data_IF_383926609635
#
_entry.id   IF_383926609635
#
_cell.length_a   1.000
_cell.length_b   1.000
_cell.length_c   1.000
_cell.angle_alpha   90.00
_cell.angle_beta   90.00
_cell.angle_gamma   90.00
#
_symmetry.space_group_name_H-M   'P 1'
#
loop_
_entity.id
_entity.type
_entity.pdbx_description
1 polymer ?
#
# COMPACT_ATOMS: atom_id res chain seq x y z
N UNK A 1 42.13 -15.84 -39.09
CA UNK A 1 42.14 -16.28 -40.15
C UNK A 1 41.35 -15.49 -41.01
N UNK A 2 41.59 -14.63 -42.16
CA UNK A 2 41.01 -13.19 -42.26
C UNK A 2 39.78 -13.14 -43.53
N UNK A 3 39.06 -12.13 -43.18
CA UNK A 3 38.53 -11.24 -44.29
C UNK A 3 37.40 -9.98 -43.66
N UNK A 4 37.45 -8.98 -43.77
CA UNK A 4 37.57 -7.89 -44.07
C UNK A 4 36.36 -7.30 -45.18
N UNK A 5 36.26 -6.05 -44.68
CA UNK A 5 35.67 -4.69 -44.98
C UNK A 5 34.49 -4.71 -46.63
N UNK A 6 33.37 -4.03 -46.02
CA UNK A 6 32.48 -3.05 -46.75
C UNK A 6 31.62 -2.60 -45.58
N UNK A 7 31.71 -1.54 -44.86
CA UNK A 7 31.20 -0.38 -45.47
C UNK A 7 31.87 0.82 -44.82
N UNK A 8 32.49 1.40 -45.18
CA UNK A 8 32.91 3.24 -44.40
C UNK A 8 31.58 3.97 -45.19
N UNK A 9 31.19 5.26 -44.20
CA UNK A 9 29.86 5.74 -44.50
C UNK A 9 30.04 6.90 -43.42
N UNK A 10 30.49 7.90 -43.10
CA UNK A 10 30.40 8.98 -42.11
C UNK A 10 29.21 8.77 -40.85
N UNK A 11 30.00 9.13 -39.78
CA UNK A 11 29.05 9.63 -38.77
C UNK A 11 28.76 11.22 -38.69
N UNK A 12 27.74 11.45 -38.96
CA UNK A 12 27.08 12.66 -39.07
C UNK A 12 27.26 12.98 -37.45
N UNK A 13 27.95 13.70 -36.51
CA UNK A 13 27.96 14.24 -34.98
C UNK A 13 26.67 15.45 -35.26
N UNK A 14 25.45 15.23 -35.33
CA UNK A 14 24.52 16.23 -34.97
C UNK A 14 24.19 16.16 -33.27
N UNK A 15 25.17 16.74 -33.00
CA UNK A 15 24.58 16.60 -31.37
C UNK A 15 22.90 17.62 -31.19
N UNK A 16 22.33 17.19 -30.06
CA UNK A 16 20.63 17.74 -29.98
C UNK A 16 21.05 18.25 -28.21
N UNK A 17 20.42 19.65 -28.27
CA UNK A 17 20.90 20.53 -27.10
C UNK A 17 20.27 19.54 -25.03
N UNK A 18 19.55 18.20 -25.55
CA UNK A 18 18.70 18.22 -24.31
C UNK A 18 18.78 16.59 -24.29
N UNK A 19 19.70 16.03 -24.12
CA UNK A 19 20.57 14.86 -23.99
C UNK A 19 20.01 12.93 -23.36
N UNK A 20 19.03 12.89 -24.39
CA UNK A 20 18.29 11.71 -24.02
C UNK A 20 18.25 10.87 -25.07
N UNK A 21 18.24 9.79 -25.01
CA UNK A 21 18.75 8.59 -26.01
C UNK A 21 16.95 7.66 -26.22
N UNK A 22 16.83 7.62 -27.33
CA UNK A 22 15.96 6.80 -27.96
C UNK A 22 15.76 4.88 -27.26
N UNK A 23 14.33 4.70 -27.09
CA UNK A 23 14.12 3.23 -27.45
C UNK A 23 12.58 3.22 -27.98
N UNK A 24 12.11 3.27 -28.90
CA UNK A 24 10.68 3.04 -29.05
C UNK A 24 11.06 1.78 -30.05
N UNK A 25 9.95 0.80 -30.13
CA UNK A 25 9.51 -0.14 -31.10
C UNK A 25 8.56 0.55 -31.90
N UNK A 26 8.66 -0.03 -33.21
CA UNK A 26 7.51 -0.27 -34.02
C UNK A 26 6.03 -1.90 -33.21
N UNK A 27 4.91 -1.22 -34.17
CA UNK A 27 4.15 -2.48 -34.55
C UNK A 27 2.56 -1.93 -34.74
N UNK A 28 1.84 -2.08 -35.90
CA UNK A 28 0.58 -2.52 -36.07
C UNK A 28 -0.39 -1.57 -35.51
N UNK A 29 -0.69 -1.01 -36.52
CA UNK A 29 -2.41 -0.73 -36.75
C UNK A 29 -2.94 -2.09 -37.76
N UNK A 30 -3.91 -2.21 -36.90
CA UNK A 30 -4.96 -2.63 -38.27
C UNK A 30 -5.97 -2.59 -37.45
N UNK A 31 -7.35 -2.80 -38.26
CA UNK A 31 -8.34 -2.79 -38.07
C UNK A 31 -9.44 -3.82 -38.75
N UNK A 32 -9.94 -4.47 -38.29
CA UNK A 32 -10.79 -5.41 -38.89
C UNK A 32 -12.01 -5.57 -38.00
N UNK A 33 -13.39 -5.24 -38.17
CA UNK A 33 -14.76 -5.46 -37.46
C UNK A 33 -14.73 -6.95 -38.11
N UNK A 34 -15.42 -7.69 -36.85
CA UNK A 34 -15.71 -9.00 -37.33
C UNK A 34 -17.13 -8.95 -35.44
N UNK A 35 -18.74 -8.97 -36.59
CA UNK A 35 -19.75 -9.21 -35.87
C UNK A 35 -19.42 -10.71 -35.66
N UNK A 36 -19.29 -10.98 -34.44
CA UNK A 36 -19.96 -12.49 -33.57
C UNK A 36 -21.15 -11.70 -33.41
N UNK A 37 -22.52 -13.17 -33.17
CA UNK A 37 -23.72 -13.08 -32.91
C UNK A 37 -24.11 -13.63 -31.40
N UNK A 38 -24.20 -12.60 -30.67
CA UNK A 38 -24.77 -13.61 -29.16
C UNK A 38 -25.39 -14.22 -29.37
N UNK A 39 -25.55 -15.53 -28.92
CA UNK A 39 -26.56 -16.73 -28.82
C UNK A 39 -27.60 -16.08 -27.50
N UNK A 40 -28.97 -15.62 -27.61
CA UNK A 40 -29.83 -15.84 -26.65
C UNK A 40 -29.37 -15.23 -25.44
N UNK A 41 -29.69 -13.49 -24.99
CA UNK A 41 -29.87 -13.24 -24.25
C UNK A 41 -31.32 -13.92 -23.59
N UNK A 42 -31.46 -15.21 -22.49
CA UNK A 42 -32.07 -15.26 -21.81
C UNK A 42 -31.80 -14.04 -20.15
N UNK A 43 -33.50 -13.22 -20.88
CA UNK A 43 -33.19 -12.32 -19.53
C UNK A 43 -33.71 -13.18 -18.42
N UNK A 44 -33.09 -13.19 -17.51
CA UNK A 44 -33.28 -13.88 -15.57
C UNK A 44 -34.35 -13.32 -15.41
N UNK A 45 -35.63 -14.16 -15.95
CA UNK A 45 -36.71 -14.13 -15.29
C UNK A 45 -37.34 -13.62 -13.55
N UNK A 46 -37.69 -13.19 -13.23
CA UNK A 46 -38.06 -12.29 -12.08
C UNK A 46 -38.16 -13.70 -10.42
N UNK A 47 -37.51 -14.36 -10.81
CA UNK A 47 -37.34 -15.33 -9.18
C UNK A 47 -36.11 -16.06 -8.98
N UNK A 48 -35.32 -15.88 -8.91
CA UNK A 48 -33.88 -15.83 -8.08
C UNK A 48 -33.02 -14.84 -6.87
N UNK A 49 -33.55 -15.38 -5.37
CA UNK A 49 -33.07 -14.24 -4.28
C UNK A 49 -31.39 -13.78 -4.86
N UNK A 50 -31.45 -12.54 -5.66
CA UNK A 50 -30.51 -12.06 -6.22
C UNK A 50 -29.93 -11.44 -5.03
N UNK A 51 -30.15 -11.43 -3.75
CA UNK A 51 -29.79 -10.83 -2.77
C UNK A 51 -29.22 -11.76 -1.58
N UNK A 52 -29.30 -12.91 -1.78
CA UNK A 52 -28.99 -14.12 -1.29
C UNK A 52 -27.22 -14.65 -1.77
N UNK A 53 -26.58 -15.09 -0.91
CA UNK A 53 -25.23 -15.89 -1.42
C UNK A 53 -25.52 -16.99 -2.05
N UNK A 54 -25.61 -17.12 -3.26
CA UNK A 54 -25.69 -18.74 -4.09
C UNK A 54 -24.38 -19.71 -4.14
N UNK A 55 -23.60 -19.26 -3.14
CA UNK A 55 -22.37 -20.25 -3.01
C UNK A 55 -22.70 -20.54 -1.46
N UNK A 56 -23.22 -19.78 -0.92
CA UNK A 56 -23.53 -19.95 0.73
C UNK A 56 -24.57 -20.43 1.18
N UNK A 57 -25.69 -20.59 0.14
CA UNK A 57 -27.28 -21.10 -0.41
C UNK A 57 -27.11 -22.56 -0.08
N UNK A 58 -25.94 -23.19 -1.50
CA UNK A 58 -25.68 -24.54 -1.47
C UNK A 58 -24.71 -25.22 -0.77
N UNK A 59 -24.08 -24.79 0.31
CA UNK A 59 -23.22 -24.90 1.27
C UNK A 59 -23.90 -25.14 2.21
N UNK A 60 -25.19 -25.06 2.41
CA UNK A 60 -25.72 -24.51 4.27
C UNK A 60 -26.22 -25.79 4.96
N UNK A 61 -26.63 -26.31 3.82
CA UNK A 61 -27.60 -27.89 4.14
C UNK A 61 -26.05 -28.98 4.88
N UNK A 62 -24.67 -29.06 3.49
CA UNK A 62 -23.81 -29.71 4.21
C UNK A 62 -23.27 -29.35 5.52
N UNK A 63 -23.05 -27.71 6.07
CA UNK A 63 -22.80 -27.09 7.26
C UNK A 63 -23.90 -27.33 8.28
N UNK A 64 -24.78 -27.26 8.02
CA UNK A 64 -26.10 -27.83 9.05
C UNK A 64 -25.85 -29.05 9.46
N UNK A 65 -25.14 -30.17 8.70
CA UNK A 65 -25.18 -31.74 8.85
C UNK A 65 -23.68 -31.58 9.44
N UNK A 66 -22.51 -30.95 9.86
CA UNK A 66 -21.18 -30.72 10.33
C UNK A 66 -21.46 -30.76 11.69
N UNK A 67 -22.48 -30.03 12.17
CA UNK A 67 -22.47 -29.72 13.76
C UNK A 67 -21.86 -28.24 14.07
N UNK A 68 -22.05 -28.47 15.41
CA UNK A 68 -21.07 -26.70 15.92
C UNK A 68 -19.37 -27.37 15.67
N UNK A 69 -18.76 -26.65 15.49
CA UNK A 69 -17.11 -26.20 15.22
C UNK A 69 -16.58 -25.57 16.48
N UNK A 70 -15.55 -25.75 16.59
CA UNK A 70 -14.34 -24.74 16.78
C UNK A 70 -14.52 -23.50 15.40
N UNK A 71 -14.90 -23.53 14.85
CA UNK A 71 -14.87 -22.31 13.63
C UNK A 71 -16.43 -22.26 12.85
N UNK A 72 -17.39 -22.96 13.83
CA UNK A 72 -18.47 -22.63 13.37
C UNK A 72 -20.02 -22.45 14.45
N UNK A 73 -20.51 -21.75 14.98
CA UNK A 73 -21.60 -21.81 16.13
C UNK A 73 -22.71 -21.31 15.12
N UNK A 74 -24.14 -22.03 15.71
CA UNK A 74 -25.39 -22.19 15.42
C UNK A 74 -26.11 -21.55 16.53
N UNK A 75 -27.28 -20.43 15.92
CA UNK A 75 -28.21 -20.15 16.76
C UNK A 75 -29.55 -19.91 15.94
N UNK A 76 -30.69 -20.20 16.46
CA UNK A 76 -32.14 -20.09 16.18
C UNK A 76 -32.53 -19.18 15.53
N UNK A 77 -32.10 -17.77 16.42
CA UNK A 77 -32.49 -16.81 16.25
C UNK A 77 -31.62 -15.64 16.71
N UNK A 78 -31.44 -14.44 16.55
CA UNK A 78 -31.22 -13.34 17.02
C UNK A 78 -30.80 -12.98 18.41
N UNK A 79 -30.00 -13.02 19.42
CA UNK A 79 -30.50 -13.71 21.05
C UNK A 79 -30.94 -12.22 21.28
N UNK A 80 -32.06 -11.78 22.04
CA UNK A 80 -32.59 -10.65 22.95
C UNK A 80 -31.57 -9.96 23.61
N UNK A 81 -30.71 -10.57 24.27
CA UNK A 81 -29.33 -10.23 24.94
C UNK A 81 -28.43 -10.46 24.09
N UNK A 82 -27.34 -9.05 23.42
CA UNK A 82 -27.03 -8.47 22.91
C UNK A 82 -25.63 -9.55 23.30
N UNK A 83 -25.27 -9.42 24.71
CA UNK A 83 -24.11 -9.92 25.31
C UNK A 83 -23.94 -11.60 24.40
N UNK A 84 -25.01 -12.25 24.36
CA UNK A 84 -24.40 -13.71 23.84
C UNK A 84 -23.75 -13.56 22.34
N UNK A 85 -24.66 -13.09 21.46
CA UNK A 85 -23.39 -12.85 20.31
C UNK A 85 -22.11 -12.18 19.77
N UNK A 86 -22.32 -10.89 21.30
CA UNK A 86 -21.04 -10.18 21.13
C UNK A 86 -20.33 -11.10 21.84
N UNK A 87 -20.35 -12.36 22.45
CA UNK A 87 -19.52 -13.11 23.08
C UNK A 87 -18.23 -14.21 22.17
N UNK A 88 -19.66 -14.27 21.79
CA UNK A 88 -19.29 -15.44 20.44
C UNK A 88 -18.09 -14.13 19.28
N UNK A 89 -18.57 -13.82 18.93
CA UNK A 89 -17.53 -12.90 17.74
C UNK A 89 -16.66 -12.66 18.56
N UNK A 90 -16.28 -11.70 20.08
CA UNK A 90 -15.09 -11.75 20.73
C UNK A 90 -14.38 -13.21 20.97
N UNK A 91 -14.97 -14.40 21.34
CA UNK A 91 -13.92 -16.00 21.30
C UNK A 91 -13.48 -16.34 20.05
N UNK A 92 -14.25 -15.87 18.81
CA UNK A 92 -13.73 -16.71 17.60
C UNK A 92 -12.47 -14.89 17.16
N UNK A 93 -12.60 -14.37 17.43
CA UNK A 93 -11.30 -13.11 17.36
C UNK A 93 -10.37 -13.20 17.82
N UNK A 94 -10.29 -13.49 18.71
CA UNK A 94 -9.62 -14.31 19.93
C UNK A 94 -8.68 -15.47 19.46
N UNK A 95 -9.48 -16.60 19.31
CA UNK A 95 -9.31 -17.84 19.23
C UNK A 95 -8.68 -18.11 17.45
N UNK A 96 -9.18 -17.79 16.45
CA UNK A 96 -9.36 -17.90 15.11
C UNK A 96 -10.50 -17.23 14.10
N UNK A 97 -10.37 -16.64 13.00
CA UNK A 97 -11.68 -16.93 12.20
C UNK A 97 -12.47 -17.60 12.56
N UNK A 98 -13.95 -17.54 12.51
CA UNK A 98 -14.90 -18.58 12.41
C UNK A 98 -16.41 -17.97 11.70
N UNK A 99 -17.65 -18.70 11.74
CA UNK A 99 -18.50 -18.56 11.26
C UNK A 99 -19.84 -18.58 12.31
N UNK A 100 -20.79 -17.83 12.10
CA UNK A 100 -22.21 -17.66 13.19
C UNK A 100 -22.95 -17.85 11.92
N UNK A 101 -23.64 -19.11 11.91
CA UNK A 101 -24.95 -19.07 11.20
C UNK A 101 -26.38 -18.66 12.30
N UNK A 102 -27.17 -17.87 11.90
CA UNK A 102 -28.11 -17.29 12.27
C UNK A 102 -29.27 -17.61 11.96
N UNK A 103 -30.44 -18.24 12.51
CA UNK A 103 -31.60 -19.09 11.66
C UNK A 103 -31.20 -20.52 11.85
N UNK A 104 -30.17 -21.33 12.38
CA UNK A 104 -30.06 -22.71 12.65
C UNK A 104 -30.26 -23.28 13.62
N UNK A 105 -30.81 -24.04 14.15
CA UNK A 105 -30.77 -24.75 15.40
C UNK A 105 -29.14 -25.66 15.56
N UNK A 106 -29.37 -26.02 17.26
CA UNK A 106 -27.77 -26.45 17.62
C UNK A 106 -27.96 -28.14 16.79
N UNK A 107 -28.65 -28.65 16.72
CA UNK A 107 -29.44 -30.06 16.19
C UNK A 107 -28.81 -29.88 14.56
N UNK A 108 -28.50 -29.15 14.11
CA UNK A 108 -28.29 -28.44 12.82
C UNK A 108 -29.49 -28.20 12.26
N UNK A 109 -30.85 -28.46 12.59
CA UNK A 109 -31.99 -28.03 12.00
C UNK A 109 -32.23 -26.65 11.25
N UNK A 110 -32.46 -26.43 10.40
CA UNK A 110 -32.66 -24.95 9.11
C UNK A 110 -33.76 -24.67 9.74
N UNK A 111 -34.14 -23.53 10.60
CA UNK A 111 -35.30 -23.30 10.99
C UNK A 111 -35.58 -22.02 10.31
N UNK A 112 -34.28 -21.12 9.70
CA UNK A 112 -34.61 -19.67 8.70
C UNK A 112 -35.45 -18.86 9.99
N UNK A 113 -34.59 -17.30 9.01
CA UNK A 113 -35.21 -16.08 10.13
C UNK A 113 -36.63 -15.72 9.10
N UNK A 114 -37.67 -15.40 9.89
CA UNK A 114 -38.94 -15.06 9.20
C UNK A 114 -38.63 -13.51 8.80
N UNK A 115 -38.31 -12.72 9.56
CA UNK A 115 -37.71 -11.47 9.25
C UNK A 115 -36.72 -11.25 8.44
N UNK A 116 -35.96 -11.87 7.91
CA UNK A 116 -34.95 -12.05 7.14
C UNK A 116 -35.91 -11.90 5.88
N UNK A 117 -36.31 -12.70 5.20
CA UNK A 117 -37.54 -12.53 4.23
C UNK A 117 -37.85 -11.13 3.30
N UNK A 118 -37.78 -10.03 4.07
CA UNK A 118 -37.92 -8.23 3.70
C UNK A 118 -36.50 -7.80 3.77
N UNK A 119 -36.13 -6.99 2.64
CA UNK A 119 -35.18 -6.10 2.53
C UNK A 119 -35.36 -5.71 4.03
N UNK A 120 -36.03 -5.17 4.35
CA UNK A 120 -36.36 -4.33 5.96
C UNK A 120 -35.60 -5.20 7.12
N UNK A 121 -36.28 -6.31 7.42
CA UNK A 121 -35.78 -7.05 8.18
C UNK A 121 -33.96 -7.38 7.78
N UNK A 122 -33.62 -7.33 6.51
CA UNK A 122 -32.44 -7.82 6.75
C UNK A 122 -31.53 -6.76 7.08
N UNK A 123 -31.79 -5.52 6.76
CA UNK A 123 -31.35 -3.97 7.02
C UNK A 123 -31.42 -3.98 8.73
N UNK A 124 -32.83 -4.31 9.40
CA UNK A 124 -32.95 -4.43 10.98
C UNK A 124 -31.64 -5.26 11.63
N UNK A 125 -31.13 -6.47 10.58
CA UNK A 125 -29.95 -7.55 11.16
C UNK A 125 -28.60 -6.55 11.17
N UNK A 126 -28.60 -6.45 10.51
CA UNK A 126 -27.00 -5.84 9.56
C UNK A 126 -27.03 -4.25 10.52
N UNK A 127 -28.31 -3.71 10.69
CA UNK A 127 -27.89 -2.92 11.78
C UNK A 127 -27.41 -3.64 13.25
N UNK A 128 -28.25 -4.44 14.00
CA UNK A 128 -28.09 -4.94 15.15
C UNK A 128 -27.16 -5.72 15.20
N UNK A 129 -26.18 -6.44 14.41
CA UNK A 129 -24.87 -7.19 14.36
C UNK A 129 -23.49 -6.05 13.94
N UNK A 130 -24.02 -4.89 13.42
CA UNK A 130 -22.76 -4.12 13.41
C UNK A 130 -22.85 -3.43 14.85
N UNK A 131 -24.02 -2.77 15.75
CA UNK A 131 -23.88 -2.46 16.64
C UNK A 131 -23.42 -3.41 17.71
N UNK A 132 -23.70 -4.53 17.79
CA UNK A 132 -23.21 -5.63 18.75
C UNK A 132 -21.51 -5.66 18.43
N UNK A 133 -20.91 -5.45 17.12
CA UNK A 133 -19.76 -6.14 16.23
C UNK A 133 -18.81 -4.52 17.39
N UNK A 134 -19.77 -3.45 17.48
CA UNK A 134 -19.22 -2.45 18.11
C UNK A 134 -18.68 -2.18 19.13
N UNK A 135 -19.87 -3.53 20.30
CA UNK A 135 -19.65 -3.30 21.65
C UNK A 135 -18.19 -4.14 22.39
N UNK A 136 -17.80 -4.98 21.33
CA UNK A 136 -16.48 -5.88 21.65
C UNK A 136 -15.65 -5.21 21.15
N UNK A 137 -13.86 -5.21 22.11
CA UNK A 137 -13.22 -5.05 22.25
C UNK A 137 -11.95 -5.31 22.77
N UNK A 138 -10.99 -5.18 21.61
CA UNK A 138 -11.13 -4.02 20.19
C UNK A 138 -12.22 -4.75 19.37
N UNK A 139 -12.34 -3.63 18.75
CA UNK A 139 -13.50 -3.73 17.63
C UNK A 139 -13.11 -4.40 16.86
N UNK A 140 -14.65 -4.91 15.73
CA UNK A 140 -14.25 -6.44 15.16
C UNK A 140 -14.99 -5.53 13.85
N UNK A 141 -14.81 -5.99 12.87
CA UNK A 141 -15.23 -5.87 11.34
C UNK A 141 -16.02 -7.23 10.69
N UNK A 142 -17.19 -7.79 11.26
CA UNK A 142 -17.29 -9.06 11.04
C UNK A 142 -18.44 -8.92 9.22
N UNK A 143 -18.20 -9.61 8.82
CA UNK A 143 -18.89 -9.41 7.23
C UNK A 143 -20.19 -10.08 7.61
N UNK A 144 -21.08 -9.65 6.92
CA UNK A 144 -22.48 -10.33 6.85
C UNK A 144 -23.36 -10.57 6.08
N UNK A 145 -23.33 -11.62 5.47
CA UNK A 145 -24.26 -12.32 4.27
C UNK A 145 -25.67 -13.36 4.40
N UNK A 146 -26.38 -13.10 3.50
CA UNK A 146 -27.33 -14.11 3.64
C UNK A 146 -28.01 -15.28 2.30
N UNK A 147 -27.89 -16.49 3.23
CA UNK A 147 -28.26 -17.88 2.54
C UNK A 147 -29.41 -17.78 2.83
N UNK A 148 -30.04 -18.11 1.50
CA UNK A 148 -31.66 -18.67 0.91
C UNK A 148 -31.83 -20.34 0.63
N UNK A 149 -32.93 -21.02 1.15
CA UNK A 149 -32.97 -22.10 0.99
C UNK A 149 -34.82 -22.37 0.66
N UNK A 150 -35.24 -23.34 -0.30
CA UNK A 150 -36.47 -23.29 -0.22
C UNK A 150 -37.18 -22.54 -1.34
N UNK A 151 -38.19 -22.07 -1.59
CA UNK A 151 -38.65 -20.70 -2.41
C UNK A 151 -40.18 -20.93 -1.73
N UNK A 152 -40.96 -19.72 -2.09
CA UNK A 152 -42.26 -19.46 -1.54
C UNK A 152 -42.17 -19.43 -0.44
N UNK A 153 -43.54 -19.98 0.44
CA UNK A 153 -43.84 -20.25 1.65
C UNK A 153 -42.82 -21.00 2.76
N UNK A 154 -41.97 -22.06 2.09
CA UNK A 154 -40.82 -22.45 2.49
C UNK A 154 -39.47 -22.18 2.51
N UNK A 155 -39.69 -20.98 2.35
CA UNK A 155 -38.02 -19.73 1.85
C UNK A 155 -37.61 -19.88 3.53
N UNK A 156 -36.22 -20.29 4.05
CA UNK A 156 -35.55 -20.22 5.06
C UNK A 156 -34.35 -19.85 4.66
N UNK A 157 -34.55 -18.78 5.12
CA UNK A 157 -33.47 -17.43 5.37
C UNK A 157 -32.39 -17.51 6.50
N UNK A 158 -30.98 -17.53 6.75
CA UNK A 158 -29.87 -17.83 7.35
C UNK A 158 -29.53 -16.57 7.01
N UNK A 159 -29.09 -15.88 8.26
CA UNK A 159 -27.77 -14.84 8.04
C UNK A 159 -26.30 -15.55 9.01
N UNK A 160 -25.45 -15.24 7.69
CA UNK A 160 -24.21 -15.64 7.97
C UNK A 160 -22.87 -14.35 8.28
N UNK A 161 -22.60 -14.55 9.91
CA UNK A 161 -21.74 -13.42 10.27
C UNK A 161 -20.63 -14.38 9.85
N UNK A 162 -19.78 -13.74 9.32
CA UNK A 162 -18.33 -13.88 9.06
C UNK A 162 -16.80 -13.23 10.11
N UNK A 163 -16.55 -14.01 11.06
CA UNK A 163 -15.92 -13.35 11.95
C UNK A 163 -14.66 -13.54 11.72
N UNK A 164 -13.62 -12.61 11.47
CA UNK A 164 -12.44 -12.75 11.64
C UNK A 164 -11.54 -13.28 12.62
N UNK A 165 -10.24 -13.46 12.20
CA UNK A 165 -9.20 -13.50 13.54
C UNK A 165 -8.69 -11.89 13.85
N UNK A 166 -9.09 -11.78 15.05
CA UNK A 166 -8.38 -10.61 15.22
C UNK A 166 -6.55 -9.79 15.29
N UNK A 167 -6.32 -9.12 15.52
CA UNK A 167 -4.72 -8.83 15.38
C UNK A 167 -4.58 -8.56 17.26
N UNK A 168 -5.24 -8.19 17.80
CA UNK A 168 -4.59 -8.27 19.49
C UNK A 168 -4.88 -10.00 19.53
N UNK A 169 -4.39 -9.99 20.95
CA UNK A 169 -3.71 -11.30 21.81
C UNK A 169 -5.16 -11.31 22.29
N UNK A 170 -6.38 -10.86 22.68
CA UNK A 170 -7.65 -10.98 23.10
C UNK A 170 -8.76 -9.88 22.63
N UNK A 171 -10.04 -10.43 23.03
CA UNK A 171 -11.09 -9.48 22.66
C UNK A 171 -12.23 -9.78 23.56
N UNK A 172 -12.63 -8.75 24.03
CA UNK A 172 -13.59 -8.83 25.22
C UNK A 172 -15.05 -8.62 24.78
N UNK A 173 -15.67 -9.07 25.70
CA UNK A 173 -17.39 -8.93 25.49
C UNK A 173 -17.50 -8.51 27.15
N UNK A 174 -18.11 -6.87 27.29
CA UNK A 174 -18.41 -6.36 29.04
C UNK A 174 -17.46 -7.11 29.90
N UNK A 175 -16.20 -6.40 29.31
CA UNK A 175 -15.03 -6.69 30.29
C UNK A 175 -14.37 -8.03 30.79
N UNK A 176 -15.08 -9.12 29.88
CA UNK A 176 -14.59 -10.16 30.11
C UNK A 176 -13.77 -11.00 28.53
N UNK A 177 -12.56 -11.39 28.92
CA UNK A 177 -12.24 -11.96 27.79
C UNK A 177 -12.75 -13.24 27.31
N UNK A 178 -12.57 -13.91 25.96
CA UNK A 178 -13.61 -14.94 25.60
C UNK A 178 -12.39 -15.88 25.02
N UNK A 179 -12.24 -17.38 25.20
CA UNK A 179 -11.92 -18.25 24.36
C UNK A 179 -12.92 -18.99 23.70
N UNK A 180 -12.44 -19.64 22.44
CA UNK A 180 -12.91 -20.70 21.99
C UNK A 180 -12.15 -22.03 22.25
N UNK A 181 -13.15 -22.84 22.77
CA UNK A 181 -12.83 -24.04 22.84
C UNK A 181 -13.63 -25.37 22.65
N UNK A 182 -12.82 -25.96 21.49
CA UNK A 182 -14.15 -26.70 20.57
C UNK A 182 -15.28 -25.85 19.93
N UNK A 183 -16.83 -27.01 20.65
CA UNK A 183 -17.48 -26.21 19.97
C UNK A 183 -18.06 -24.37 21.13
N UNK A 184 -17.42 -24.45 21.81
CA UNK A 184 -18.06 -23.73 23.20
C UNK A 184 -17.07 -22.47 23.08
N UNK A 185 -17.57 -20.77 23.34
CA UNK A 185 -16.82 -19.65 23.60
C UNK A 185 -17.15 -19.90 25.76
N UNK A 186 -15.68 -19.91 25.96
CA UNK A 186 -16.05 -19.47 27.97
C UNK A 186 -15.10 -18.01 28.01
N UNK A 187 -15.43 -17.81 29.25
CA UNK A 187 -14.16 -16.86 29.73
C UNK A 187 -12.80 -17.29 30.05
N UNK A 188 -12.03 -16.77 29.81
CA UNK A 188 -10.75 -16.83 30.12
C UNK A 188 -10.37 -16.81 31.65
N UNK A 189 -9.01 -17.24 32.03
CA UNK A 189 -8.69 -17.39 33.15
C UNK A 189 -7.78 -16.13 33.38
N UNK A 190 -7.28 -15.40 34.29
CA UNK A 190 -6.13 -14.45 34.56
C UNK A 190 -5.13 -15.08 34.14
N UNK A 191 -4.75 -16.75 34.43
CA UNK A 191 -3.58 -17.16 33.89
C UNK A 191 -3.29 -17.07 32.31
N UNK A 192 -4.51 -17.31 31.88
CA UNK A 192 -4.84 -17.55 29.68
C UNK A 192 -4.72 -16.43 29.40
N UNK A 193 -4.97 -15.09 30.15
CA UNK A 193 -4.84 -13.99 29.43
C UNK A 193 -3.29 -13.29 29.94
N UNK A 194 -2.90 -13.91 30.69
CA UNK A 194 -1.06 -13.66 31.21
C UNK A 194 -0.60 -14.19 30.07
N UNK A 195 -0.86 -15.49 29.72
CA UNK A 195 0.17 -16.18 28.51
C UNK A 195 0.20 -16.11 27.57
N UNK A 196 -1.55 -15.73 26.84
CA UNK A 196 -1.68 -15.12 25.85
C UNK A 196 -1.02 -14.21 25.62
N UNK A 197 -0.99 -12.97 26.39
CA UNK A 197 -0.33 -11.35 26.20
C UNK A 197 0.81 -11.64 25.93
N UNK A 198 1.99 -12.88 26.69
CA UNK A 198 3.25 -13.01 26.81
C UNK A 198 3.80 -13.44 25.20
N UNK A 199 3.04 -14.36 24.93
CA UNK A 199 2.82 -15.18 23.87
C UNK A 199 2.66 -14.30 22.38
N UNK A 200 1.79 -13.30 22.38
CA UNK A 200 1.99 -12.58 21.25
C UNK A 200 2.93 -11.03 21.69
N UNK A 201 2.97 -10.74 22.77
CA UNK A 201 4.25 -10.02 23.17
C UNK A 201 5.47 -10.57 22.47
N UNK A 202 6.03 -11.52 22.61
CA UNK A 202 7.33 -12.60 22.51
C UNK A 202 6.97 -12.94 20.90
N UNK A 203 5.96 -12.89 20.13
CA UNK A 203 5.86 -12.81 18.58
C UNK A 203 5.63 -12.04 17.77
N UNK A 204 5.00 -10.54 18.79
CA UNK A 204 4.86 -9.26 18.13
C UNK A 204 6.21 -8.98 17.96
N UNK A 205 7.35 -9.00 18.48
CA UNK A 205 8.70 -8.67 19.05
C UNK A 205 9.78 -8.61 17.69
N UNK A 206 10.04 -7.56 16.84
CA UNK A 206 10.78 -8.11 15.63
C UNK A 206 12.06 -8.71 15.67
N UNK A 207 12.42 -9.94 15.24
CA UNK A 207 13.36 -10.32 14.81
C UNK A 207 14.94 -9.98 14.78
N UNK A 208 15.54 -10.49 15.55
CA UNK A 208 16.73 -9.80 15.05
C UNK A 208 16.92 -9.31 13.47
N UNK A 209 16.61 -10.22 12.63
CA UNK A 209 16.60 -10.65 11.30
C UNK A 209 15.78 -8.99 10.66
N UNK A 210 14.52 -9.30 11.34
CA UNK A 210 13.63 -8.11 11.11
C UNK A 210 13.77 -6.73 11.75
N UNK A 211 14.47 -6.69 12.71
CA UNK A 211 15.08 -5.46 12.81
C UNK A 211 16.14 -5.23 11.80
N UNK A 212 17.17 -5.94 11.48
CA UNK A 212 18.37 -5.76 10.25
C UNK A 212 17.56 -5.14 9.17
N UNK A 213 17.12 -6.00 8.56
CA UNK A 213 15.90 -5.65 7.61
C UNK A 213 15.26 -4.13 7.11
N UNK A 214 14.85 -4.05 8.75
CA UNK A 214 13.97 -2.76 8.77
C UNK A 214 15.14 -1.18 8.77
N UNK A 215 16.50 -2.03 9.55
CA UNK A 215 17.71 -1.08 9.24
C UNK A 215 18.05 -0.35 8.10
N UNK A 216 18.29 -1.73 6.68
CA UNK A 216 18.29 -1.74 5.70
C UNK A 216 17.39 -1.08 4.79
N UNK A 217 16.51 -1.42 5.04
CA UNK A 217 15.19 -0.24 3.97
C UNK A 217 15.29 1.23 4.32
N UNK A 218 15.60 1.39 5.62
CA UNK A 218 15.85 3.02 6.20
C UNK A 218 17.06 3.65 5.44
N UNK A 219 18.06 2.72 5.63
CA UNK A 219 19.53 3.45 4.74
C UNK A 219 19.46 3.79 3.90
N UNK A 220 18.68 2.17 2.70
CA UNK A 220 19.08 2.16 1.10
C UNK A 220 17.73 4.17 0.78
N UNK A 221 16.84 3.85 1.47
CA UNK A 221 15.73 4.43 1.37
C UNK A 221 16.19 5.95 1.70
N UNK A 222 16.88 6.28 2.73
CA UNK A 222 17.73 7.55 3.01
C UNK A 222 18.96 7.66 1.65
N UNK A 223 19.69 6.60 1.17
CA UNK A 223 20.27 6.81 -0.14
C UNK A 223 19.77 7.55 -0.80
N UNK A 224 18.68 6.72 -1.47
CA UNK A 224 17.36 7.47 -2.64
C UNK A 224 17.36 8.78 -2.28
N UNK A 225 16.64 9.16 -1.61
CA UNK A 225 16.35 10.44 -1.20
C UNK A 225 17.59 11.81 -1.41
N UNK A 226 18.46 11.47 -0.86
CA UNK A 226 19.70 11.69 -0.57
C UNK A 226 19.99 12.03 -2.53
N UNK A 227 19.93 11.11 -3.19
CA UNK A 227 20.21 10.88 -5.01
C UNK A 227 19.23 11.75 -5.61
N UNK A 228 17.67 11.55 -5.23
CA UNK A 228 16.72 12.36 -5.86
C UNK A 228 16.81 13.92 -5.65
N UNK A 229 17.08 13.95 -4.08
CA UNK A 229 16.99 15.50 -3.80
C UNK A 229 18.19 15.86 -5.04
N UNK A 230 19.65 15.45 -5.19
CA UNK A 230 20.63 15.92 -5.91
C UNK A 230 20.30 16.12 -7.21
N UNK A 231 19.86 14.84 -8.32
CA UNK A 231 19.25 15.25 -9.04
C UNK A 231 18.07 16.18 -9.44
N UNK A 232 17.30 16.74 -8.29
CA UNK A 232 16.37 17.52 -8.62
C UNK A 232 17.01 19.06 -8.19
N UNK A 233 17.64 19.07 -7.53
CA UNK A 233 18.28 20.59 -6.62
C UNK A 233 19.37 21.50 -7.79
N UNK A 234 19.46 20.86 -8.65
CA UNK A 234 21.00 21.28 -9.34
C UNK A 234 22.40 20.72 -8.72
N UNK A 235 23.61 20.58 -9.80
CA UNK A 235 24.68 19.97 -8.84
C UNK A 235 25.15 20.93 -8.17
N UNK A 236 25.08 22.86 -8.48
CA UNK A 236 25.47 23.49 -7.54
C UNK A 236 25.35 23.72 -6.26
N UNK A 237 23.69 23.80 -5.82
CA UNK A 237 23.00 24.02 -5.05
C UNK A 237 23.18 23.09 -3.90
N UNK A 238 22.82 21.67 -5.05
CA UNK A 238 22.83 20.49 -3.89
C UNK A 238 24.55 19.63 -3.54
N UNK A 239 25.41 19.79 -4.00
CA UNK A 239 26.73 19.10 -4.00
C UNK A 239 27.48 19.35 -2.32
N UNK A 240 26.82 20.73 -1.58
CA UNK A 240 27.28 20.65 -0.54
C UNK A 240 26.52 19.38 0.28
N UNK A 241 24.87 19.52 0.36
CA UNK A 241 24.28 19.02 1.06
C UNK A 241 24.70 17.57 0.90
N UNK A 242 24.33 17.28 -0.73
CA UNK A 242 25.16 15.74 -1.15
C UNK A 242 26.17 15.05 -0.40
N UNK A 243 27.34 15.79 -0.15
CA UNK A 243 28.45 15.80 0.27
C UNK A 243 28.38 15.48 1.68
N UNK A 244 27.57 16.20 2.77
CA UNK A 244 27.48 15.90 3.90
C UNK A 244 26.42 14.47 4.40
N UNK A 245 25.66 14.32 3.62
CA UNK A 245 24.82 13.01 3.58
C UNK A 245 25.40 11.59 3.19
N UNK A 246 26.47 11.68 2.07
CA UNK A 246 26.75 10.61 1.89
C UNK A 246 28.15 10.47 2.85
N UNK A 247 28.63 11.16 3.82
CA UNK A 247 29.32 10.66 4.65
C UNK A 247 28.34 10.42 5.80
N UNK A 248 27.28 10.77 6.08
CA UNK A 248 26.21 10.59 7.22
C UNK A 248 25.99 9.24 6.91
N UNK A 249 25.76 8.78 5.77
CA UNK A 249 25.07 7.16 5.00
C UNK A 249 26.14 6.46 4.81
N UNK A 250 27.61 6.79 4.76
CA UNK A 250 28.86 6.12 5.03
C UNK A 250 28.82 5.24 6.38
N UNK A 251 28.66 6.48 7.32
CA UNK A 251 28.84 5.58 8.61
C UNK A 251 27.38 4.92 8.80
N UNK A 252 26.30 4.95 8.70
CA UNK A 252 25.33 4.11 8.87
C UNK A 252 25.05 3.09 7.71
N UNK A 253 26.01 2.96 7.05
CA UNK A 253 26.41 1.79 6.13
C UNK A 253 27.13 0.86 6.91
N UNK A 254 28.37 1.41 7.52
CA UNK A 254 29.00 0.17 8.26
C UNK A 254 28.25 -0.29 9.68
N UNK A 255 27.76 0.90 10.33
CA UNK A 255 26.78 -0.09 11.31
C UNK A 255 25.59 -0.81 10.41
N UNK A 256 24.86 -0.48 10.00
CA UNK A 256 24.13 -1.68 9.32
C UNK A 256 25.06 -2.91 8.81
N UNK A 257 25.64 -2.75 8.70
CA UNK A 257 26.83 -4.14 8.18
C UNK A 257 27.23 -4.49 9.38
N UNK A 258 28.09 -3.99 10.18
CA UNK A 258 28.04 -4.51 11.63
C UNK A 258 27.37 -5.05 12.87
N UNK A 259 25.81 -5.14 12.31
CA UNK A 259 24.68 -5.85 12.94
C UNK A 259 24.04 -6.60 11.82
N UNK A 260 24.91 -7.07 10.63
CA UNK A 260 24.61 -8.19 9.99
C UNK A 260 24.08 -9.48 10.98
N UNK A 261 22.71 -10.03 10.87
CA UNK A 261 22.87 -11.77 11.52
C UNK A 261 23.45 -12.75 10.93
N UNK A 262 23.81 -13.52 11.07
CA UNK A 262 24.51 -14.77 10.58
C UNK A 262 23.16 -15.42 9.30
N UNK A 263 22.29 -14.85 9.29
CA UNK A 263 21.01 -15.19 7.96
C UNK A 263 21.74 -14.45 6.48
N UNK A 264 22.07 -12.87 6.96
CA UNK A 264 22.84 -11.72 6.21
C UNK A 264 23.73 -11.55 6.15
N UNK A 265 24.66 -12.61 6.44
CA UNK A 265 26.52 -12.39 6.07
C UNK A 265 26.90 -11.85 4.64
N UNK A 266 26.46 -12.23 4.08
CA UNK A 266 26.39 -11.92 2.30
C UNK A 266 26.35 -10.35 2.02
N UNK A 267 26.06 -9.53 3.09
CA UNK A 267 25.51 -8.06 2.98
C UNK A 267 26.41 -7.20 3.36
N UNK A 268 27.50 -7.79 4.53
CA UNK A 268 28.43 -7.21 5.30
C UNK A 268 29.73 -6.39 4.18
N UNK A 269 29.91 -7.39 2.82
CA UNK A 269 31.25 -7.01 2.58
C UNK A 269 30.49 -6.15 1.17
N UNK A 270 29.02 -6.14 0.62
CA UNK A 270 28.22 -5.04 0.16
C UNK A 270 27.89 -3.83 0.69
N UNK A 271 27.39 -4.02 1.56
CA UNK A 271 27.57 -2.52 2.75
C UNK A 271 28.96 -1.86 2.62
N UNK A 272 29.99 -2.12 3.14
CA UNK A 272 30.90 -2.02 3.06
C UNK A 272 31.76 -0.64 2.05
N UNK A 273 31.76 -1.47 0.88
CA UNK A 273 31.57 -1.34 -0.70
C UNK A 273 30.91 -0.22 -1.05
N UNK A 274 29.85 0.13 -0.54
CA UNK A 274 28.65 1.26 -0.57
C UNK A 274 29.31 2.24 0.37
N UNK A 275 29.70 2.09 1.57
CA UNK A 275 30.00 3.05 2.35
C UNK A 275 31.45 3.49 1.95
N UNK A 276 32.40 2.90 1.45
CA UNK A 276 33.97 3.45 0.71
C UNK A 276 32.96 4.43 -0.41
N UNK A 277 32.26 4.04 -1.92
CA UNK A 277 31.85 5.09 -2.48
C UNK A 277 30.61 6.09 -1.87
N UNK A 278 30.39 6.26 -0.96
CA UNK A 278 29.53 7.02 -0.07
C UNK A 278 30.83 8.10 0.14
N UNK A 279 31.89 7.39 0.90
CA UNK A 279 32.87 8.58 1.40
C UNK A 279 33.65 9.29 0.20
N UNK A 280 33.77 8.18 -1.09
CA UNK A 280 33.91 8.86 -1.79
C UNK A 280 33.68 10.19 -2.82
N UNK A 281 32.02 9.77 -2.45
CA UNK A 281 31.23 11.51 -2.55
C UNK A 281 31.44 12.40 -1.77
N UNK A 282 31.09 12.14 -0.75
CA UNK A 282 31.91 12.99 0.72
C UNK A 282 32.99 13.52 0.42
N UNK A 283 33.79 13.02 0.13
CA UNK A 283 35.69 13.38 -0.16
C UNK A 283 35.78 14.01 -1.38
N UNK A 284 35.11 14.23 -2.50
CA UNK A 284 35.15 14.68 -3.64
C UNK A 284 35.68 16.21 -3.57
N UNK A 285 37.12 16.52 -4.04
CA UNK A 285 37.44 17.73 -4.14
C UNK A 285 36.86 18.10 -5.41
N UNK A 286 36.48 19.80 -4.98
CA UNK A 286 35.79 20.48 -5.82
C UNK A 286 37.00 21.38 -6.40
N UNK A 287 38.08 21.25 -7.51
CA UNK A 287 38.80 21.94 -7.79
C UNK A 287 38.48 22.80 -9.15
N UNK A 288 38.68 24.25 -9.46
CA UNK A 288 38.28 24.70 -10.81
C UNK A 288 39.01 23.76 -11.77
N UNK A 289 38.50 23.51 -13.09
CA UNK A 289 38.53 23.04 -14.07
C UNK A 289 39.19 21.53 -13.62
N UNK A 290 38.97 20.64 -12.50
CA UNK A 290 39.41 19.52 -12.73
C UNK A 290 37.42 18.45 -13.36
N UNK A 291 37.72 17.40 -14.09
CA UNK A 291 36.53 16.99 -14.45
C UNK A 291 35.61 16.04 -13.20
N UNK A 292 34.50 16.05 -13.28
CA UNK A 292 33.66 15.53 -11.75
C UNK A 292 33.50 14.08 -11.85
N UNK A 293 34.39 13.65 -12.63
CA UNK A 293 34.41 12.08 -13.55
C UNK A 293 33.95 11.26 -12.63
N UNK A 294 35.12 11.03 -11.33
CA UNK A 294 35.02 10.40 -10.05
C UNK A 294 33.90 10.54 -9.67
N UNK A 295 33.45 11.76 -9.00
CA UNK A 295 32.12 11.64 -8.69
C UNK A 295 30.77 11.42 -9.28
N UNK A 296 31.12 11.45 -10.72
CA UNK A 296 29.08 10.95 -11.23
C UNK A 296 29.32 9.49 -11.21
N UNK A 297 30.87 8.92 -11.32
CA UNK A 297 30.75 7.18 -11.52
C UNK A 297 30.59 6.89 -9.89
N UNK A 298 31.00 7.29 -8.70
CA UNK A 298 30.38 7.07 -7.30
C UNK A 298 28.98 7.34 -7.34
N UNK A 299 28.84 8.79 -7.89
CA UNK A 299 27.02 8.38 -7.89
C UNK A 299 26.12 7.53 -8.84
N UNK A 300 26.66 6.89 -9.51
CA UNK A 300 26.26 5.99 -10.61
C UNK A 300 26.33 4.45 -9.66
N UNK A 301 27.61 4.18 -9.54
CA UNK A 301 28.08 2.63 -8.35
C UNK A 301 27.10 3.06 -7.19
N UNK A 302 26.83 3.96 -6.36
CA UNK A 302 25.62 4.09 -5.22
C UNK A 302 24.80 3.53 -5.89
N UNK A 303 23.91 4.57 -6.95
CA UNK A 303 22.48 4.43 -7.24
C UNK A 303 22.21 2.62 -7.60
N UNK A 304 23.75 2.14 -8.33
CA UNK A 304 23.07 0.67 -9.01
C UNK A 304 23.67 0.16 -7.14
N UNK A 305 24.38 0.01 -6.19
CA UNK A 305 24.62 -0.96 -5.57
C UNK A 305 23.34 -0.99 -4.65
N UNK A 306 22.50 0.60 -4.47
CA UNK A 306 21.09 0.32 -3.85
C UNK A 306 20.10 -0.15 -4.30
N UNK A 307 20.12 -0.25 -5.84
CA UNK A 307 19.10 -1.02 -6.73
C UNK A 307 19.25 -2.13 -6.33
N UNK A 308 20.40 -2.80 -6.30
CA UNK A 308 20.42 -4.31 -6.67
C UNK A 308 20.03 -4.95 -4.88
N UNK A 309 20.80 -4.42 -4.22
CA UNK A 309 20.29 -4.54 -2.21
C UNK A 309 19.01 -4.65 -2.06
N UNK A 310 18.27 -3.62 -2.77
CA UNK A 310 16.69 -2.88 -2.90
C UNK A 310 16.21 -4.53 -3.37
N UNK A 311 16.36 -4.85 -4.49
CA UNK A 311 15.74 -5.46 -5.46
C UNK A 311 15.98 -7.26 -4.48
N UNK A 312 17.18 -7.73 -3.53
CA UNK A 312 17.39 -9.17 -2.80
C UNK A 312 16.65 -9.15 -1.49
N UNK A 313 16.87 -7.73 -0.69
CA UNK A 313 16.44 -7.91 0.49
C UNK A 313 15.59 -7.34 1.23
N UNK A 314 15.33 -6.15 -0.01
CA UNK A 314 13.89 -5.23 0.84
C UNK A 314 12.92 -5.02 -0.64
N UNK A 315 12.47 -5.95 -1.51
CA UNK A 315 11.72 -6.04 -2.36
C UNK A 315 10.26 -5.54 -2.13
N UNK A 316 9.78 -4.73 -2.73
CA UNK A 316 8.14 -4.28 -2.11
C UNK A 316 7.46 -5.16 -1.58
N UNK A 317 7.30 -6.57 -2.10
CA UNK A 317 6.60 -7.68 -1.63
C UNK A 317 6.61 -8.15 -0.34
N UNK A 318 7.89 -7.51 0.18
CA UNK A 318 8.06 -8.05 1.68
C UNK A 318 7.37 -7.07 2.78
N UNK A 319 6.52 -6.25 1.89
CA UNK A 319 5.57 -5.29 3.38
C UNK A 319 4.93 -5.84 2.82
N UNK A 320 4.04 -5.68 3.89
CA UNK A 320 2.67 -6.32 4.25
C UNK A 320 1.59 -4.82 3.78
N UNK A 321 0.39 -5.55 3.77
CA UNK A 321 -0.80 -4.52 3.28
C UNK A 321 -1.01 -3.17 4.09
N UNK A 322 -0.67 -2.99 5.42
CA UNK A 322 -0.83 -2.30 6.09
C UNK A 322 0.25 -0.93 5.61
N UNK A 323 1.47 -1.18 5.33
CA UNK A 323 2.47 -0.36 4.32
C UNK A 323 1.98 0.03 3.04
N UNK A 324 1.44 -1.20 2.15
CA UNK A 324 0.79 -0.57 1.25
C UNK A 324 -0.35 0.12 1.19
N UNK A 325 -1.14 0.34 2.31
CA UNK A 325 -2.46 1.26 2.34
C UNK A 325 -1.81 2.58 2.51
N UNK A 326 -0.61 2.76 3.47
CA UNK A 326 -0.31 3.63 4.06
C UNK A 326 0.63 4.49 3.50
N UNK A 327 1.15 3.87 2.29
CA UNK A 327 1.76 4.77 0.90
C UNK A 327 0.94 4.85 -0.17
N UNK A 328 -0.14 4.25 -0.07
CA UNK A 328 -1.28 4.47 -0.79
C UNK A 328 -2.08 5.73 -0.62
N UNK A 329 -2.59 5.95 1.11
CA UNK A 329 -2.58 7.17 1.73
C UNK A 329 -2.28 8.48 1.95
N UNK A 330 -1.02 8.12 2.04
CA UNK A 330 -0.26 9.05 1.83
C UNK A 330 0.42 9.79 0.49
N UNK A 331 0.19 9.17 -0.24
CA UNK A 331 0.50 9.90 -2.24
C UNK A 331 -0.88 10.26 -1.66
N UNK A 332 -2.08 9.80 -1.71
CA UNK A 332 -3.48 10.73 -1.87
C UNK A 332 -3.35 12.01 -0.91
N UNK A 333 -2.63 11.66 0.14
CA UNK A 333 -3.03 13.06 0.75
C UNK A 333 -1.88 14.17 0.17
N UNK A 334 -0.81 13.42 -0.66
CA UNK A 334 0.10 14.55 -0.97
C UNK A 334 -0.52 15.59 -2.37
N UNK A 335 -1.40 14.85 -3.50
CA UNK A 335 -1.82 15.32 -4.36
C UNK A 335 -3.54 15.65 -4.01
N UNK A 336 -3.94 15.51 -3.03
CA UNK A 336 -5.23 16.15 -2.48
C UNK A 336 -4.22 17.82 -2.23
N UNK A 337 -3.23 17.91 -1.22
CA UNK A 337 -2.91 19.31 -0.65
C UNK A 337 -2.66 19.71 -1.88
N UNK A 338 -1.37 19.38 -3.07
CA UNK A 338 -1.51 19.87 -3.89
C UNK A 338 -2.21 20.32 -5.30
N UNK A 339 -3.82 19.80 -5.43
CA UNK A 339 -4.91 20.10 -5.80
C UNK A 339 -5.75 21.13 -5.28
N UNK A 340 -5.72 21.36 -3.65
CA UNK A 340 -5.94 22.45 -2.88
C UNK A 340 -5.10 23.78 -3.59
N UNK A 341 -3.60 23.38 -3.46
CA UNK A 341 -2.80 24.77 -3.22
C UNK A 341 -2.74 24.92 -4.96
N UNK A 342 -3.20 24.27 -5.82
CA UNK A 342 -3.39 24.73 -7.45
C UNK A 342 -4.48 25.52 -7.51
N UNK A 343 -5.23 25.10 -6.71
CA UNK A 343 -7.01 25.61 -6.62
C UNK A 343 -7.09 27.07 -6.23
N UNK A 344 -6.13 26.96 -5.09
CA UNK A 344 -6.23 28.11 -4.43
C UNK A 344 -5.47 29.67 -4.69
N UNK A 345 -4.38 28.75 -5.53
CA UNK A 345 -3.31 29.76 -6.54
C UNK A 345 -4.13 30.33 -7.83
N UNK A 346 -5.09 29.64 -8.28
CA UNK A 346 -6.06 29.96 -9.56
C UNK A 346 -6.73 30.84 -9.42
N UNK A 347 -7.59 31.10 -7.96
CA UNK A 347 -8.96 31.81 -8.51
C UNK A 347 -8.20 33.37 -8.04
N UNK A 348 -6.68 33.40 -7.33
CA UNK A 348 -6.41 34.60 -6.86
C UNK A 348 -6.16 35.56 -7.86
N UNK A 349 -6.60 37.00 -8.12
CA UNK A 349 -6.79 37.68 -9.37
C UNK A 349 -5.06 38.64 -8.99
N UNK A 350 -4.32 39.31 -10.23
CA UNK A 350 -2.62 39.55 -10.22
C UNK A 350 -2.68 40.79 -8.81
N UNK A 351 -0.99 39.84 -8.87
CA UNK A 351 -0.85 40.85 -7.58
C UNK A 351 -0.38 40.23 -5.87
N UNK A 352 -0.97 39.02 -6.11
CA UNK A 352 -0.67 37.68 -4.74
C UNK A 352 0.74 37.66 -4.55
N UNK A 353 1.50 37.74 -3.50
CA UNK A 353 2.75 37.06 -2.82
C UNK A 353 2.82 35.57 -3.40
N UNK A 354 3.09 35.31 -4.35
CA UNK A 354 3.44 33.44 -4.41
C UNK A 354 4.13 32.75 -3.04
N UNK A 355 4.76 34.00 -2.16
CA UNK A 355 5.44 33.38 -1.02
C UNK A 355 6.13 31.95 -0.82
N UNK A 356 5.69 31.03 -0.18
CA UNK A 356 5.84 29.78 -0.36
C UNK A 356 5.87 28.92 -0.74
N UNK A 357 5.01 28.69 -1.68
CA UNK A 357 4.15 28.30 -3.00
C UNK A 357 4.92 27.28 -3.36
N UNK A 358 6.41 27.82 -4.03
CA UNK A 358 7.41 26.63 -4.48
C UNK A 358 7.96 25.91 -4.05
N UNK A 359 7.91 25.95 -2.17
CA UNK A 359 8.68 25.21 -1.34
C UNK A 359 7.62 24.51 -0.30
N UNK A 360 6.37 24.63 -0.85
CA UNK A 360 5.07 23.86 -0.10
C UNK A 360 5.04 22.34 -1.40
N UNK A 361 5.29 23.29 -2.95
CA UNK A 361 5.20 22.03 -3.62
C UNK A 361 6.31 20.76 -3.64
N UNK A 362 7.57 21.59 -3.34
CA UNK A 362 8.47 21.15 -3.10
C UNK A 362 8.75 20.03 -2.10
N UNK A 363 7.94 19.94 -1.28
CA UNK A 363 7.68 19.27 0.00
C UNK A 363 6.88 17.94 -0.36
N UNK A 364 5.79 18.75 -0.99
CA UNK A 364 4.70 17.78 -1.05
C UNK A 364 5.38 16.65 -2.44
N UNK A 365 6.36 17.08 -3.45
CA UNK A 365 7.40 16.26 -4.06
C UNK A 365 8.44 15.52 -3.34
N UNK A 366 8.78 15.69 -2.36
CA UNK A 366 9.45 14.84 -1.25
C UNK A 366 9.17 13.73 -0.52
N UNK A 367 7.79 14.01 -0.03
CA UNK A 367 6.60 13.19 0.58
C UNK A 367 6.46 12.09 -0.77
N UNK A 368 6.25 12.35 -1.65
CA UNK A 368 5.60 11.29 -2.98
C UNK A 368 6.95 10.29 -3.22
N UNK A 369 8.61 11.31 -3.44
CA UNK A 369 9.83 10.67 -3.59
C UNK A 369 9.99 9.69 -2.88
N UNK A 370 9.67 9.80 -1.20
CA UNK A 370 9.90 8.86 -0.35
C UNK A 370 9.23 7.36 -0.25
N UNK A 371 7.56 7.47 -0.85
CA UNK A 371 7.00 6.28 -1.07
C UNK A 371 7.44 5.47 -2.27
N UNK A 372 7.18 6.25 -3.40
CA UNK A 372 7.69 5.69 -4.45
C UNK A 372 8.86 5.46 -4.72
N UNK A 373 9.99 5.73 -4.24
CA UNK A 373 11.67 5.06 -4.23
C UNK A 373 10.97 3.63 -3.22
N UNK A 374 10.34 3.36 -2.23
CA UNK A 374 10.03 1.88 -2.08
C UNK A 374 9.25 1.46 -2.64
N UNK A 375 8.15 1.57 -4.02
CA UNK A 375 7.01 0.94 -4.51
C UNK A 375 6.88 0.39 -3.95
N UNK A 376 5.98 0.16 -2.15
CA UNK A 376 5.48 -0.42 -1.54
C UNK A 376 3.45 -0.49 -2.49
N UNK A 377 2.99 -1.13 -2.43
CA UNK A 377 1.53 -1.15 -2.93
C UNK A 377 1.27 0.24 -3.78
N UNK A 378 2.26 0.55 -4.96
CA UNK A 378 1.94 1.77 -5.79
C UNK A 378 1.95 1.27 -7.24
N UNK A 379 2.01 -0.29 -7.58
CA UNK A 379 1.29 -0.71 -8.84
C UNK A 379 2.73 -1.06 -9.33
N UNK A 380 2.51 -1.51 -10.90
CA UNK A 380 3.68 -1.81 -11.29
C UNK A 380 5.09 -1.34 -11.86
N UNK A 381 5.92 -1.31 -12.08
CA UNK A 381 7.06 -0.60 -12.33
C UNK A 381 7.45 0.61 -13.08
N UNK A 382 6.41 0.54 -14.04
CA UNK A 382 6.31 1.61 -15.10
C UNK A 382 5.05 2.65 -14.40
N UNK A 383 4.07 2.18 -13.35
CA UNK A 383 3.80 3.21 -12.36
C UNK A 383 4.28 4.07 -11.78
N UNK A 384 5.40 2.79 -10.99
CA UNK A 384 6.46 3.50 -10.07
C UNK A 384 6.97 4.55 -10.67
N UNK A 385 7.28 3.98 -11.88
CA UNK A 385 8.67 5.14 -12.67
C UNK A 385 8.08 6.55 -12.97
N UNK A 386 6.49 6.45 -13.28
CA UNK A 386 6.10 7.97 -13.30
C UNK A 386 5.34 8.37 -12.19
N UNK A 387 5.85 7.93 -11.03
CA UNK A 387 5.44 8.57 -10.03
C UNK A 387 6.43 9.32 -9.23
N UNK A 388 7.65 8.70 -9.89
CA UNK A 388 9.15 9.08 -9.06
C UNK A 388 9.56 10.36 -10.50
N UNK A 389 9.47 9.82 -11.13
CA UNK A 389 8.96 11.03 -12.46
C UNK A 389 8.92 12.70 -11.85
N UNK A 390 7.14 12.35 -11.51
CA UNK A 390 6.51 13.18 -11.61
C UNK A 390 6.96 13.86 -9.52
N UNK A 391 7.26 12.77 -8.97
CA UNK A 391 8.08 13.42 -7.76
C UNK A 391 9.25 13.84 -7.82
N UNK A 392 10.04 13.77 -8.73
CA UNK A 392 11.26 14.61 -9.09
C UNK A 392 10.51 16.23 -9.86
N UNK A 393 9.83 16.11 -10.76
CA UNK A 393 9.67 17.36 -11.34
C UNK A 393 8.84 18.11 -9.85
N UNK A 394 7.81 17.78 -8.95
CA UNK A 394 8.03 18.69 -7.92
C UNK A 394 9.04 19.20 -7.04
N UNK A 395 9.55 18.15 -6.57
CA UNK A 395 10.89 18.50 -6.18
C UNK A 395 11.82 19.76 -6.39
N UNK A 396 11.85 19.92 -8.03
CA UNK A 396 12.60 20.80 -8.71
C UNK A 396 12.07 22.34 -8.53
N UNK A 397 10.74 22.32 -7.78
CA UNK A 397 10.15 23.55 -7.53
C UNK A 397 11.10 24.35 -6.28
N UNK A 398 11.87 23.61 -5.65
CA UNK A 398 12.67 24.77 -4.54
C UNK A 398 13.45 25.16 -5.46
N UNK A 399 13.84 25.37 -6.72
CA UNK A 399 14.87 25.94 -7.29
C UNK A 399 14.12 26.73 -8.11
N UNK A 400 12.69 26.91 -8.56
CA UNK A 400 12.15 28.33 -9.10
C UNK A 400 12.05 29.62 -8.55
N UNK A 401 12.61 30.54 -9.61
CA UNK A 401 12.94 31.73 -8.89
C UNK A 401 11.65 33.11 -9.40
N UNK A 402 11.58 33.43 -9.06
CA UNK A 402 10.47 34.57 -9.05
C UNK A 402 11.24 35.86 -9.64
N UNK A 403 11.10 36.30 -10.77
CA UNK A 403 11.51 37.56 -11.54
C UNK A 403 10.74 38.63 -11.50
N UNK A 404 11.58 39.61 -11.57
CA UNK A 404 10.46 40.85 -11.60
C UNK A 404 9.95 41.31 -13.63
N UNK A 405 9.26 40.33 -13.31
CA UNK A 405 9.09 40.16 -15.23
C UNK A 405 7.09 40.89 -15.70
N UNK A 406 6.55 41.31 -14.97
CA UNK A 406 5.04 41.85 -14.69
C UNK A 406 4.83 40.84 -14.50
N UNK A 407 5.03 39.51 -13.72
CA UNK A 407 4.19 38.11 -13.14
C UNK A 407 4.22 37.49 -14.50
N UNK A 408 5.02 37.39 -15.78
CA UNK A 408 4.66 36.48 -16.25
C UNK A 408 5.52 35.15 -15.69
N UNK A 409 6.76 34.91 -14.93
CA UNK A 409 6.88 34.00 -14.28
C UNK A 409 6.35 33.75 -13.12
N UNK A 410 5.41 34.60 -12.68
CA UNK A 410 4.49 34.03 -11.68
C UNK A 410 2.95 33.00 -12.32
N UNK A 411 2.82 33.79 -13.32
CA UNK A 411 1.33 32.92 -14.11
C UNK A 411 2.37 31.58 -15.14
N UNK A 412 3.72 31.36 -15.30
CA UNK A 412 3.97 30.25 -15.83
C UNK A 412 4.43 29.36 -14.45
N UNK A 413 4.56 29.19 -13.61
CA UNK A 413 4.53 29.01 -11.95
C UNK A 413 3.59 28.35 -11.47
N UNK A 414 2.01 29.34 -11.52
CA UNK A 414 0.74 28.63 -11.09
C UNK A 414 0.35 27.72 -12.36
N UNK A 415 0.53 27.74 -13.82
CA UNK A 415 0.34 26.73 -14.50
C UNK A 415 1.36 25.67 -14.66
N UNK A 416 2.32 25.94 -14.49
CA UNK A 416 3.34 24.17 -13.92
C UNK A 416 2.57 23.15 -13.00
N UNK A 417 2.50 24.21 -11.57
CA UNK A 417 1.84 23.55 -10.25
C UNK A 417 0.44 22.95 -11.12
N UNK A 418 -0.33 23.18 -11.97
CA UNK A 418 -1.52 23.34 -12.23
C UNK A 418 -1.71 21.99 -12.69
N UNK A 419 -0.52 21.84 -14.08
CA UNK A 419 -0.51 20.70 -14.58
C UNK A 419 -0.02 19.71 -14.05
N UNK A 420 1.15 20.07 -12.85
CA UNK A 420 1.58 19.24 -12.13
C UNK A 420 0.58 18.58 -11.01
N UNK A 421 -0.09 18.79 -10.74
CA UNK A 421 -1.81 18.67 -10.03
C UNK A 421 -2.61 17.90 -11.00
N UNK A 422 -2.63 18.21 -11.75
CA UNK A 422 -4.04 17.02 -13.07
C UNK A 422 -2.75 16.12 -13.22
N UNK A 423 -1.91 16.27 -13.51
CA UNK A 423 -1.07 14.96 -14.08
C UNK A 423 -1.03 13.68 -12.50
N UNK A 424 -0.83 14.11 -11.40
CA UNK A 424 -0.85 13.23 -9.92
C UNK A 424 -2.50 12.96 -9.62
N UNK A 425 -3.45 13.99 -9.94
CA UNK A 425 -4.70 12.94 -10.34
C UNK A 425 -5.17 11.80 -10.89
N UNK A 426 -4.69 12.17 -12.14
CA UNK A 426 -4.99 10.82 -13.18
C UNK A 426 -4.47 9.79 -12.80
N UNK A 427 -2.74 9.86 -12.30
CA UNK A 427 -2.15 9.06 -11.63
C UNK A 427 -3.06 8.48 -10.50
N UNK A 428 -3.85 9.01 -9.77
CA UNK A 428 -4.34 8.12 -8.74
C UNK A 428 -5.74 7.72 -9.33
N UNK A 429 -6.33 8.56 -10.24
CA UNK A 429 -7.53 8.06 -10.63
C UNK A 429 -7.58 6.20 -10.80
N UNK A 430 -6.21 5.59 -11.33
CA UNK A 430 -6.25 4.39 -11.74
C UNK A 430 -5.53 3.87 -10.20
N UNK A 431 -4.95 3.86 -9.24
CA UNK A 431 -4.67 3.71 -7.98
C UNK A 431 -5.39 2.73 -7.32
N UNK A 432 -5.66 1.30 -7.59
CA UNK A 432 -6.50 0.67 -6.53
C UNK A 432 -6.53 0.24 -5.24
#
# INVERSE_FOLDING_TARGET
MTMVDRFGGAVDESRDRNGFSLAYRAVARDGSTMSASDPASESPGPDRQSWADAALSAELEAVAAASESVSVEFKVAMPDHGGKLAKEMAAFATSGSGRIFVGIDDDGTIVGLPDARSAEGRLKLRGRIEGLAATVKPVIHPALRFAAIGKGDDLRVVAVIDVPKGEAPIYYSGDIGYLRQMSASRPMTPDEVIERIRAWDKASKPTAESRYLGDLARLLLGIDMMLLDYRALSPRKGLRDLKSEAGHYAEQAHRVAASAPQSHAETEPLLSALADELMTIATARSAIGTPQVDLLAAIDEVDRSVRQMRARWVPPEKFGDAAAEEAKTAVRAAAKQLAWLAARLGERQRGTKLGEAPAEVAERGREILRYASLGVGLGDEERVADLLAQGIALRAFAMRQLYHDGGASQRQLIADIQIASERLQDWIADLV
#
